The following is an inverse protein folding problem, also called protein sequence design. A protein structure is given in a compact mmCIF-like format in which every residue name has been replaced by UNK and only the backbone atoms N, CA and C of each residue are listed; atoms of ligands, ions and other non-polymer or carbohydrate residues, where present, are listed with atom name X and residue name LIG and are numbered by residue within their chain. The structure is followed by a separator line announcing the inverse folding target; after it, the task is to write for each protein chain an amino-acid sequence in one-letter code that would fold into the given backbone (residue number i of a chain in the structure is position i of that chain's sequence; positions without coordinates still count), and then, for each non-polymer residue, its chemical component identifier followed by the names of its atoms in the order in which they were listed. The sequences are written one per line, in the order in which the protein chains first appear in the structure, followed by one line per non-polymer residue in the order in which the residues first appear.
data_IF_246787677393
#
_entry.id   IF_246787677393
#
_cell.length_a   1.000
_cell.length_b   1.000
_cell.length_c   1.000
_cell.angle_alpha   90.00
_cell.angle_beta   90.00
_cell.angle_gamma   90.00
#
_symmetry.space_group_name_H-M   'P 1'
#
loop_
_entity.id
_entity.type
_entity.pdbx_description
1 polymer ?
#
# COMPACT_ATOMS: atom_id res chain seq x y z
N UNK A 1 -45.39 0.59 39.18
CA UNK A 1 -44.44 -0.20 39.56
C UNK A 1 -43.29 0.56 39.64
N UNK A 2 -41.91 0.65 40.65
CA UNK A 2 -40.93 1.43 40.62
C UNK A 2 -39.92 0.89 39.35
N UNK A 3 -39.43 2.36 38.98
CA UNK A 3 -38.13 1.70 37.38
C UNK A 3 -37.62 1.15 38.17
N UNK A 4 -37.00 0.72 37.22
CA UNK A 4 -35.72 -0.70 37.50
C UNK A 4 -34.33 0.47 37.71
N UNK A 5 -33.05 0.20 38.67
CA UNK A 5 -32.34 1.07 38.98
C UNK A 5 -31.33 1.36 37.87
N UNK A 6 -31.62 0.24 36.92
CA UNK A 6 -30.24 0.61 36.30
C UNK A 6 -30.53 1.15 34.90
N UNK A 7 -32.37 1.61 34.83
CA UNK A 7 -32.86 2.78 33.83
C UNK A 7 -32.50 4.25 34.51
N UNK A 8 -32.85 4.19 36.07
CA UNK A 8 -32.45 5.64 36.66
C UNK A 8 -31.77 6.02 36.93
N UNK A 9 -30.37 4.83 36.59
CA UNK A 9 -28.53 5.47 36.31
C UNK A 9 -28.35 6.02 35.24
N UNK A 10 -28.95 5.54 34.01
CA UNK A 10 -28.89 5.35 32.86
C UNK A 10 -29.81 7.17 32.73
N UNK A 11 -30.52 7.73 33.17
CA UNK A 11 -31.16 8.62 32.77
C UNK A 11 -30.64 9.77 33.58
N UNK A 12 -30.02 9.68 34.85
CA UNK A 12 -28.60 10.28 35.76
C UNK A 12 -27.60 10.55 34.70
N UNK A 13 -27.06 9.16 33.87
CA UNK A 13 -25.74 9.58 33.29
C UNK A 13 -26.22 10.61 31.96
N UNK A 14 -27.13 9.89 31.33
CA UNK A 14 -27.64 11.09 29.86
C UNK A 14 -27.36 12.20 30.83
N UNK A 15 -28.44 12.38 31.82
CA UNK A 15 -28.46 14.11 31.97
C UNK A 15 -27.08 14.64 32.52
N UNK A 16 -25.74 13.84 33.20
CA UNK A 16 -24.91 14.38 33.27
C UNK A 16 -23.77 14.94 32.06
N UNK A 17 -23.89 13.85 31.21
CA UNK A 17 -23.92 13.63 29.74
C UNK A 17 -24.11 15.41 28.72
N UNK A 18 -25.33 15.48 28.79
CA UNK A 18 -26.15 17.12 28.62
C UNK A 18 -25.34 18.11 29.10
N UNK A 19 -25.02 18.22 30.60
CA UNK A 19 -24.41 19.28 31.37
C UNK A 19 -23.17 19.49 30.80
N UNK A 20 -21.97 18.38 30.68
CA UNK A 20 -20.99 18.73 30.31
C UNK A 20 -20.66 18.90 28.83
N UNK A 21 -21.80 18.73 28.25
CA UNK A 21 -21.87 19.35 26.74
C UNK A 21 -22.06 20.73 26.49
N UNK A 22 -23.04 21.16 27.60
CA UNK A 22 -22.94 22.32 27.41
C UNK A 22 -22.29 23.06 28.01
N UNK A 23 -21.19 22.61 29.13
CA UNK A 23 -20.29 23.26 29.19
C UNK A 23 -18.84 23.87 28.60
N UNK A 24 -18.95 22.20 27.72
CA UNK A 24 -17.73 22.22 26.69
C UNK A 24 -17.90 23.10 25.53
N UNK A 25 -19.23 23.43 25.09
CA UNK A 25 -19.92 24.23 24.06
C UNK A 25 -19.63 25.87 24.35
N UNK A 26 -19.60 25.63 25.53
CA UNK A 26 -19.60 27.85 25.95
C UNK A 26 -18.19 27.65 26.24
N UNK A 27 -17.31 26.97 26.49
CA UNK A 27 -15.88 27.45 27.18
C UNK A 27 -15.12 27.69 26.46
N UNK A 28 -14.47 28.62 26.49
CA UNK A 28 -12.89 29.34 25.54
C UNK A 28 -12.00 28.21 26.08
N UNK A 29 -11.54 27.76 25.06
CA UNK A 29 -10.20 26.31 25.29
C UNK A 29 -9.05 27.00 24.44
N UNK A 30 -8.01 26.52 24.73
CA UNK A 30 -6.87 26.65 24.35
C UNK A 30 -6.03 25.51 23.27
N UNK A 31 -5.67 25.18 22.45
CA UNK A 31 -5.54 23.86 21.71
C UNK A 31 -5.22 22.54 22.52
N UNK A 32 -4.22 22.88 23.77
CA UNK A 32 -3.98 22.07 24.46
C UNK A 32 -5.19 20.91 25.29
N UNK A 33 -5.98 22.13 25.62
CA UNK A 33 -7.13 22.38 26.70
C UNK A 33 -8.15 21.09 25.80
N UNK A 34 -8.18 21.84 24.62
CA UNK A 34 -8.85 21.02 23.83
C UNK A 34 -8.86 19.64 23.02
N UNK A 35 -7.44 19.30 23.20
CA UNK A 35 -6.97 18.21 22.91
C UNK A 35 -7.24 17.05 24.31
N UNK A 36 -7.31 17.95 24.96
CA UNK A 36 -7.12 16.76 26.19
C UNK A 36 -8.58 16.68 26.77
N UNK A 37 -9.58 17.27 26.22
CA UNK A 37 -11.23 16.85 26.33
C UNK A 37 -11.92 15.83 25.28
N UNK A 38 -11.02 15.99 24.23
CA UNK A 38 -11.44 15.37 23.25
C UNK A 38 -10.67 14.04 24.09
N UNK A 39 -9.58 13.73 24.19
CA UNK A 39 -9.41 12.87 24.50
C UNK A 39 -10.13 12.06 26.02
N UNK A 40 -10.32 12.66 26.34
CA UNK A 40 -11.21 12.23 27.71
C UNK A 40 -13.11 11.48 27.42
N UNK A 41 -13.47 12.59 25.98
CA UNK A 41 -14.71 12.00 25.22
C UNK A 41 -14.27 10.61 24.56
N UNK A 42 -13.25 10.45 24.08
CA UNK A 42 -12.86 9.13 23.86
C UNK A 42 -12.85 8.14 24.51
N UNK A 43 -11.78 8.47 25.48
CA UNK A 43 -12.35 7.13 26.83
C UNK A 43 -13.38 6.90 27.22
N UNK A 44 -13.93 7.93 27.39
CA UNK A 44 -15.79 7.83 28.05
C UNK A 44 -16.86 6.90 26.50
N UNK A 45 -16.31 7.22 25.49
CA UNK A 45 -16.93 6.37 24.09
C UNK A 45 -16.42 4.71 24.59
N UNK A 46 -15.02 4.57 24.51
CA UNK A 46 -14.80 3.13 24.66
C UNK A 46 -15.16 2.47 26.16
N UNK A 47 -15.47 3.07 27.24
CA UNK A 47 -16.16 2.71 27.91
C UNK A 47 -17.25 2.50 27.86
N UNK A 48 -18.53 2.92 27.87
CA UNK A 48 -19.50 2.76 27.10
C UNK A 48 -20.04 2.11 26.45
N UNK A 49 -19.28 1.51 25.08
CA UNK A 49 -19.21 0.81 24.44
C UNK A 49 -18.76 -0.91 24.98
N UNK A 50 -17.61 -0.31 25.93
CA UNK A 50 -17.38 -1.50 26.91
C UNK A 50 -18.56 -2.54 27.59
N UNK A 51 -18.87 -1.66 28.30
CA UNK A 51 -20.24 -1.46 29.23
C UNK A 51 -21.64 -2.03 28.11
N UNK A 52 -22.09 -1.76 27.10
CA UNK A 52 -22.58 -1.94 25.84
C UNK A 52 -22.29 -3.65 25.97
N UNK A 53 -21.27 -4.00 25.37
CA UNK A 53 -20.59 -5.58 25.31
C UNK A 53 -21.14 -6.01 26.35
N UNK A 54 -20.25 -5.82 27.72
CA UNK A 54 -20.57 -6.71 28.87
C UNK A 54 -22.21 -7.18 29.44
N UNK A 55 -22.86 -6.15 28.50
CA UNK A 55 -24.41 -6.24 28.90
C UNK A 55 -25.53 -7.38 28.23
N UNK A 56 -24.97 -6.99 26.58
CA UNK A 56 -25.48 -7.70 25.53
C UNK A 56 -25.30 -8.93 25.67
N UNK A 57 -26.50 -9.81 25.41
CA UNK A 57 -27.05 -11.15 25.80
C UNK A 57 -25.91 -11.70 24.66
N UNK A 58 -26.69 -11.01 23.07
CA UNK A 58 -26.65 -11.30 21.85
C UNK A 58 -25.01 -11.56 21.44
N UNK A 59 -24.08 -12.18 21.06
CA UNK A 59 -23.01 -12.24 21.08
C UNK A 59 -22.63 -11.69 19.47
N UNK A 60 -21.82 -10.67 18.93
CA UNK A 60 -21.20 -10.51 17.95
C UNK A 60 -20.45 -11.70 17.39
N UNK A 61 -20.61 -11.66 15.79
CA UNK A 61 -20.04 -12.73 15.15
C UNK A 61 -18.55 -13.37 15.18
N UNK A 62 -17.64 -13.71 15.38
CA UNK A 62 -16.40 -13.99 15.13
C UNK A 62 -15.65 -13.13 14.30
N UNK A 63 -16.38 -13.27 12.76
CA UNK A 63 -16.14 -12.66 11.45
C UNK A 63 -16.97 -11.95 11.32
N UNK A 64 -17.11 -10.60 10.33
CA UNK A 64 -17.69 -10.09 9.67
C UNK A 64 -17.13 -9.44 8.45
N UNK A 65 -17.55 -10.07 7.38
CA UNK A 65 -17.09 -9.27 5.96
C UNK A 65 -17.99 -8.45 5.44
N UNK A 66 -17.30 -7.47 5.36
CA UNK A 66 -17.52 -5.83 4.39
C UNK A 66 -17.27 -6.04 2.57
N UNK A 67 -18.46 -6.58 1.87
CA UNK A 67 -17.92 -6.59 0.69
C UNK A 67 -17.80 -5.42 -0.08
N UNK A 68 -17.98 -3.75 0.41
CA UNK A 68 -18.01 -2.72 0.14
C UNK A 68 -16.87 -2.13 0.58
N UNK A 69 -16.08 -2.68 1.45
CA UNK A 69 -14.71 -2.18 1.73
C UNK A 69 -13.68 -1.94 0.49
N UNK A 70 -13.66 -0.67 0.37
CA UNK A 70 -12.72 0.08 -0.92
C UNK A 70 -11.26 -0.85 -0.54
N UNK A 71 -10.79 -1.40 0.46
CA UNK A 71 -9.25 -2.12 0.54
C UNK A 71 -9.53 -3.68 -0.16
N UNK A 72 -10.62 -4.06 -0.19
CA UNK A 72 -11.05 -5.62 -0.95
C UNK A 72 -10.91 -5.18 -2.28
N UNK A 73 -11.20 -3.83 -3.01
CA UNK A 73 -11.15 -3.77 -4.38
C UNK A 73 -9.36 -3.74 -5.13
N UNK A 74 -8.10 -3.13 -3.78
CA UNK A 74 -7.04 -3.37 -4.53
C UNK A 74 -6.36 -5.35 -3.84
N UNK A 75 -7.33 -5.49 -3.08
CA UNK A 75 -6.57 -7.07 -3.18
C UNK A 75 -7.10 -7.67 -4.24
N UNK A 76 -8.10 -7.77 -4.55
CA UNK A 76 -8.84 -8.52 -6.07
C UNK A 76 -8.12 -8.16 -6.89
N UNK A 77 -8.02 -6.85 -7.05
CA UNK A 77 -7.38 -6.30 -8.72
C UNK A 77 -5.98 -6.70 -8.51
N UNK A 78 -5.01 -6.84 -7.04
CA UNK A 78 -3.77 -7.67 -7.46
C UNK A 78 -3.70 -9.61 -7.53
N UNK A 79 -4.66 -10.04 -6.86
CA UNK A 79 -5.07 -11.56 -7.31
C UNK A 79 -5.06 -11.36 -8.62
N UNK A 80 -6.22 -10.63 -9.37
CA UNK A 80 -6.10 -10.41 -10.58
C UNK A 80 -4.88 -10.42 -11.62
N UNK A 81 -3.64 -9.59 -10.83
CA UNK A 81 -2.49 -9.54 -11.67
C UNK A 81 -1.55 -10.74 -11.80
N UNK A 82 -1.72 -11.17 -10.74
CA UNK A 82 -0.68 -12.22 -10.00
C UNK A 82 -1.54 -13.73 -10.66
N UNK A 83 -2.42 -13.73 -11.15
CA UNK A 83 -3.49 -14.85 -11.71
C UNK A 83 -2.70 -14.82 -13.71
N UNK A 84 -2.54 -13.58 -13.54
CA UNK A 84 -2.26 -12.98 -15.24
C UNK A 84 -0.23 -14.14 -15.33
N UNK A 85 -0.31 -14.82 -16.69
CA UNK A 85 1.01 -15.33 -16.89
C UNK A 85 2.16 -14.19 -17.07
N UNK A 86 3.33 -14.99 -16.64
CA UNK A 86 4.47 -13.92 -16.93
C UNK A 86 5.13 -13.71 -18.07
N UNK A 87 5.52 -12.36 -18.48
CA UNK A 87 5.79 -12.12 -20.15
C UNK A 87 7.33 -11.59 -19.73
N UNK A 88 8.04 -11.92 -21.03
CA UNK A 88 9.57 -11.76 -20.94
C UNK A 88 9.11 -9.68 -20.95
N UNK A 89 9.99 -8.81 -20.41
CA UNK A 89 10.00 -8.00 -20.06
C UNK A 89 10.30 -6.91 -21.36
N UNK A 90 11.53 -7.90 -21.92
CA UNK A 90 12.16 -7.68 -23.69
C UNK A 90 10.55 -7.71 -25.05
N UNK A 91 9.95 -8.77 -24.72
CA UNK A 91 8.76 -9.05 -25.18
C UNK A 91 7.36 -8.21 -25.59
N UNK A 92 7.14 -6.97 -24.68
CA UNK A 92 6.29 -6.48 -24.59
C UNK A 92 5.89 -6.02 -25.65
N UNK A 93 4.68 -5.85 -26.44
CA UNK A 93 3.92 -5.24 -27.55
C UNK A 93 3.22 -3.93 -27.05
N UNK A 94 2.80 -2.80 -27.52
CA UNK A 94 2.19 -1.81 -27.37
C UNK A 94 0.95 -2.16 -27.27
N UNK A 95 -0.23 -1.63 -26.05
CA UNK A 95 -1.26 -2.38 -25.62
C UNK A 95 -2.04 -0.97 -24.83
N UNK A 96 -3.73 -1.25 -25.12
CA UNK A 96 -4.30 0.14 -24.32
C UNK A 96 -4.53 -0.11 -23.33
N UNK A 97 -4.89 0.35 -21.88
CA UNK A 97 -4.70 0.87 -20.77
C UNK A 97 -3.87 1.38 -19.50
N UNK A 98 -4.53 1.94 -18.70
CA UNK A 98 -3.62 2.22 -17.36
C UNK A 98 -3.74 1.06 -16.25
N UNK A 99 -3.17 1.17 -15.19
CA UNK A 99 -3.59 0.19 -14.38
C UNK A 99 -2.03 -0.43 -13.69
N UNK A 100 -1.93 -1.63 -13.22
CA UNK A 100 -0.61 -2.13 -12.20
C UNK A 100 -0.02 -3.18 -13.08
N UNK A 101 1.31 -3.22 -12.47
CA UNK A 101 2.33 -4.20 -13.09
C UNK A 101 3.26 -4.53 -11.97
N UNK A 102 3.91 -5.53 -11.88
CA UNK A 102 4.75 -6.15 -11.13
C UNK A 102 5.83 -6.93 -12.34
N UNK A 103 7.26 -6.42 -12.03
CA UNK A 103 8.82 -6.93 -12.52
C UNK A 103 8.91 -7.97 -11.73
N UNK A 104 9.94 -9.11 -12.28
CA UNK A 104 10.13 -10.13 -11.61
C UNK A 104 11.85 -10.14 -12.19
N UNK A 105 12.39 -11.06 -11.65
CA UNK A 105 14.32 -11.34 -12.08
C UNK A 105 14.03 -12.92 -12.04
N UNK A 106 14.84 -13.45 -12.84
CA UNK A 106 15.10 -14.90 -13.12
C UNK A 106 16.93 -14.77 -13.67
N UNK A 107 17.71 -14.22 -13.39
CA UNK A 107 18.86 -14.04 -13.76
C UNK A 107 19.99 -14.31 -12.96
N UNK A 108 21.32 -14.35 -13.29
CA UNK A 108 22.27 -14.55 -12.08
C UNK A 108 22.79 -13.75 -11.01
N UNK A 109 22.55 -12.65 -11.20
CA UNK A 109 23.15 -11.40 -10.18
C UNK A 109 22.78 -12.25 -8.74
N UNK A 110 23.97 -11.62 -8.01
CA UNK A 110 24.42 -12.12 -6.95
C UNK A 110 23.46 -11.56 -5.69
N UNK A 111 23.31 -10.46 -5.97
CA UNK A 111 22.35 -9.48 -5.09
C UNK A 111 21.14 -9.66 -5.04
N UNK A 112 20.49 -10.66 -6.23
CA UNK A 112 18.99 -10.93 -6.56
C UNK A 112 18.99 -12.47 -6.62
N UNK A 113 19.50 -13.10 -6.16
CA UNK A 113 19.81 -14.69 -6.01
C UNK A 113 18.47 -15.35 -5.37
N UNK A 114 18.48 -14.29 -4.06
CA UNK A 114 17.02 -15.19 -3.56
C UNK A 114 15.50 -15.11 -3.86
N UNK A 115 15.43 -13.76 -5.15
CA UNK A 115 14.08 -13.80 -5.37
C UNK A 115 14.34 -14.29 -7.10
N UNK A 116 15.42 -14.82 -7.44
CA UNK A 116 15.57 -15.05 -8.84
C UNK A 116 14.10 -16.33 -8.68
N UNK A 117 14.11 -16.27 -10.24
CA UNK A 117 12.94 -17.61 -10.35
C UNK A 117 11.20 -17.64 -9.43
N UNK A 118 11.63 -16.67 -8.19
CA UNK A 118 10.49 -16.79 -7.49
C UNK A 118 9.51 -16.05 -7.76
N UNK A 119 8.17 -16.25 -7.40
CA UNK A 119 6.88 -15.30 -7.03
C UNK A 119 7.11 -13.69 -6.33
N UNK A 120 8.26 -13.57 -6.34
CA UNK A 120 8.33 -12.23 -5.32
C UNK A 120 8.65 -11.45 -6.58
N UNK A 121 8.19 -10.26 -6.97
CA UNK A 121 8.98 -9.36 -7.46
C UNK A 121 9.68 -8.42 -7.03
N UNK A 122 10.47 -7.92 -7.92
CA UNK A 122 11.75 -7.27 -7.71
C UNK A 122 11.04 -5.30 -7.80
N UNK A 123 10.05 -5.32 -8.27
CA UNK A 123 9.81 -3.58 -8.66
C UNK A 123 7.98 -3.98 -8.57
N UNK A 124 7.02 -2.87 -8.00
CA UNK A 124 5.74 -2.84 -8.57
C UNK A 124 5.74 -1.36 -8.85
N UNK A 125 4.57 -1.01 -9.81
CA UNK A 125 4.32 0.30 -10.05
C UNK A 125 2.83 0.10 -10.60
N UNK A 126 2.67 1.53 -11.00
CA UNK A 126 0.89 1.85 -11.23
C UNK A 126 1.90 2.54 -12.68
N UNK A 127 0.83 2.46 -13.69
CA UNK A 127 0.63 4.00 -14.31
C UNK A 127 -0.83 4.38 -14.36
N UNK A 128 -0.62 5.70 -14.43
CA UNK A 128 -2.58 6.39 -14.26
C UNK A 128 -2.93 6.66 -15.28
N UNK A 129 -4.02 6.65 -15.73
CA UNK A 129 -4.88 6.96 -16.58
C UNK A 129 -4.63 8.13 -17.13
N UNK A 130 -5.36 8.88 -18.36
CA UNK A 130 -5.74 10.46 -18.52
C UNK A 130 -6.90 11.09 -18.07
N UNK A 131 -6.94 12.33 -17.42
CA UNK A 131 -7.63 12.72 -16.46
C UNK A 131 -8.92 12.90 -17.34
N UNK A 132 -10.37 12.43 -16.86
CA UNK A 132 -11.20 11.94 -17.41
C UNK A 132 -11.59 10.40 -17.97
N UNK A 133 -10.45 10.06 -18.06
CA UNK A 133 -10.30 8.54 -19.33
C UNK A 133 -11.87 7.55 -18.57
N UNK A 134 -12.41 6.99 -19.06
CA UNK A 134 -13.24 5.86 -18.94
C UNK A 134 -13.45 4.71 -19.20
N UNK A 135 -13.52 4.69 -20.84
CA UNK A 135 -12.85 3.52 -21.37
C UNK A 135 -10.87 3.04 -21.49
N UNK A 136 -11.05 1.58 -21.56
CA UNK A 136 -9.67 1.04 -21.99
C UNK A 136 -8.71 2.09 -23.09
N UNK A 137 -9.45 2.63 -24.16
CA UNK A 137 -9.09 3.19 -25.42
C UNK A 137 -8.55 4.57 -24.79
N UNK A 138 -9.04 5.05 -24.21
CA UNK A 138 -8.76 6.44 -23.50
C UNK A 138 -7.92 6.63 -22.38
N UNK A 139 -7.74 5.31 -21.73
CA UNK A 139 -6.56 5.20 -20.88
C UNK A 139 -5.24 4.94 -21.74
N UNK A 140 -5.53 4.92 -23.29
CA UNK A 140 -3.96 5.31 -23.96
C UNK A 140 -3.38 4.14 -24.07
N UNK A 141 -1.97 4.10 -24.24
CA UNK A 141 -0.85 2.66 -24.32
C UNK A 141 0.11 3.16 -22.48
N UNK A 142 -0.82 3.79 -21.36
CA UNK A 142 -0.16 3.99 -20.75
C UNK A 142 1.01 3.42 -19.04
N UNK A 143 0.31 1.88 -19.20
CA UNK A 143 0.89 1.35 -18.83
C UNK A 143 2.10 0.20 -19.76
N UNK A 144 1.83 0.20 -21.20
CA UNK A 144 3.25 -0.36 -21.89
C UNK A 144 3.91 0.57 -21.85
N UNK A 145 3.85 2.26 -21.82
CA UNK A 145 4.96 3.31 -21.88
C UNK A 145 5.24 3.04 -20.53
N UNK A 146 4.78 2.85 -19.49
CA UNK A 146 5.91 2.52 -17.83
C UNK A 146 6.48 1.41 -18.19
N UNK A 147 6.58 0.20 -18.51
CA UNK A 147 6.86 -0.78 -19.10
C UNK A 147 7.85 -0.58 -19.58
N UNK A 148 7.81 -0.13 -20.83
CA UNK A 148 8.79 0.31 -21.48
C UNK A 148 9.69 1.55 -21.10
N UNK A 149 9.72 2.21 -20.40
CA UNK A 149 10.60 2.80 -19.43
C UNK A 149 11.49 2.40 -18.93
N UNK A 150 10.97 1.49 -17.92
CA UNK A 150 11.50 -0.10 -16.83
C UNK A 150 13.22 -0.33 -18.07
N UNK A 151 12.10 -1.53 -19.05
CA UNK A 151 12.44 -1.93 -19.96
C UNK A 151 14.12 -1.15 -20.62
N UNK A 152 14.04 0.56 -21.00
CA UNK A 152 15.12 1.18 -21.19
C UNK A 152 15.98 1.34 -20.56
N UNK A 153 15.26 1.37 -18.87
CA UNK A 153 16.58 1.72 -17.80
C UNK A 153 17.53 0.55 -17.64
N UNK A 154 16.23 -0.60 -17.71
CA UNK A 154 17.86 -2.29 -17.48
C UNK A 154 18.59 -2.14 -18.89
N UNK A 155 18.18 -1.92 -19.91
CA UNK A 155 19.21 -2.12 -21.15
C UNK A 155 20.52 -0.85 -20.89
N UNK A 156 20.62 0.18 -20.19
CA UNK A 156 21.29 1.18 -20.45
C UNK A 156 22.29 0.74 -18.90
N UNK A 157 22.49 0.03 -18.15
CA UNK A 157 23.03 -0.49 -16.99
C UNK A 157 23.81 -1.66 -17.24
N UNK A 158 24.66 -2.12 -16.30
CA UNK A 158 25.35 -2.79 -16.22
C UNK A 158 25.23 -4.02 -15.04
N UNK A 159 25.57 -4.66 -14.97
CA UNK A 159 25.44 -6.14 -13.87
C UNK A 159 24.30 -6.61 -13.91
N UNK A 160 22.99 -6.28 -14.71
CA UNK A 160 21.87 -7.25 -15.00
C UNK A 160 21.56 -7.42 -16.67
N UNK A 161 20.88 -8.18 -17.32
CA UNK A 161 20.62 -8.59 -18.82
C UNK A 161 19.22 -8.11 -18.73
N UNK A 162 18.62 -7.48 -19.44
CA UNK A 162 16.76 -7.37 -20.06
C UNK A 162 16.16 -8.46 -20.31
N UNK A 163 17.06 -9.77 -20.58
CA UNK A 163 16.06 -11.43 -21.07
C UNK A 163 16.38 -12.05 -19.29
N UNK A 164 16.78 -11.45 -18.02
CA UNK A 164 16.68 -12.00 -16.46
C UNK A 164 15.19 -11.53 -16.06
N UNK A 165 14.54 -10.41 -17.07
CA UNK A 165 13.14 -10.01 -16.10
C UNK A 165 12.28 -10.14 -17.08
N UNK A 166 10.87 -10.82 -16.20
CA UNK A 166 9.83 -11.04 -16.99
C UNK A 166 8.82 -9.77 -15.88
N UNK A 167 7.18 -9.86 -16.56
CA UNK A 167 6.44 -8.62 -16.00
C UNK A 167 5.05 -9.52 -16.14
N UNK A 168 4.42 -9.30 -15.19
CA UNK A 168 2.92 -9.11 -15.08
C UNK A 168 2.52 -8.06 -15.19
N UNK A 169 0.88 -7.77 -16.17
CA UNK A 169 0.33 -5.93 -16.27
C UNK A 169 -0.72 -6.24 -16.13
N UNK A 170 -1.37 -5.99 -15.84
CA UNK A 170 -2.82 -5.76 -15.91
C UNK A 170 -3.61 -4.75 -15.69
N UNK A 171 -4.04 -4.06 -16.87
CA UNK A 171 -4.94 -2.27 -17.37
C UNK A 171 -6.46 -2.83 -16.29
N UNK A 172 -6.55 -1.82 -15.67
CA UNK A 172 -7.70 -1.66 -14.46
C UNK A 172 -8.76 -0.16 -14.90
N UNK A 173 -9.82 -0.46 -14.53
CA UNK A 173 -10.85 0.84 -14.42
C UNK A 173 -9.64 1.53 -14.01
N UNK A 174 -10.20 3.53 -14.29
CA UNK A 174 -9.27 4.50 -13.76
C UNK A 174 -9.91 4.30 -12.35
N UNK A 175 -9.02 4.42 -11.07
CA UNK A 175 -9.19 4.89 -9.68
C UNK A 175 -8.67 3.68 -8.76
N UNK A 176 -8.82 2.28 -9.53
CA UNK A 176 -7.93 1.31 -8.80
C UNK A 176 -6.86 0.96 -8.82
N UNK A 177 -6.04 1.61 -9.59
CA UNK A 177 -4.80 0.80 -9.84
C UNK A 177 -3.63 1.59 -8.68
N UNK A 178 -4.30 2.48 -7.79
CA UNK A 178 -3.33 2.82 -6.69
C UNK A 178 -3.41 2.11 -5.16
N UNK A 179 -4.89 1.70 -5.47
CA UNK A 179 -4.99 0.86 -4.42
C UNK A 179 -4.26 -0.83 -4.61
N UNK A 180 -4.27 -1.10 -5.63
CA UNK A 180 -3.54 -2.20 -5.99
C UNK A 180 -1.92 -2.04 -5.82
N UNK A 181 -1.04 -1.14 -6.36
CA UNK A 181 -0.01 -1.04 -6.32
C UNK A 181 0.08 -1.29 -4.84
N UNK A 182 -0.41 -0.61 -4.13
CA UNK A 182 -0.25 -0.16 -2.45
C UNK A 182 -0.05 -2.05 -1.09
N UNK A 183 -1.19 -1.94 -1.85
CA UNK A 183 -1.65 -3.67 -1.48
C UNK A 183 -0.44 -4.29 -2.23
N UNK A 184 -0.04 -4.34 -3.47
CA UNK A 184 1.24 -5.08 -3.77
C UNK A 184 2.57 -5.06 -2.93
N UNK A 185 2.76 -3.57 -2.61
CA UNK A 185 3.76 -3.51 -1.86
C UNK A 185 3.94 -4.06 -0.70
N UNK A 186 2.96 -3.94 -0.08
CA UNK A 186 2.74 -4.14 1.50
C UNK A 186 2.82 -5.70 1.32
N UNK A 187 2.62 -6.18 0.14
CA UNK A 187 2.44 -8.12 0.42
C UNK A 187 3.79 -8.26 -0.08
N UNK A 188 4.49 -7.70 -1.09
CA UNK A 188 6.26 -8.57 -1.45
C UNK A 188 7.11 -7.49 -0.95
N UNK A 189 6.73 -6.42 -0.06
CA UNK A 189 7.97 -5.59 0.05
C UNK A 189 9.33 -5.43 -1.29
N UNK A 190 8.94 -5.58 -2.52
CA UNK A 190 10.13 -5.16 -3.41
C UNK A 190 11.03 -4.41 -3.32
N UNK A 191 12.35 -4.91 -3.27
CA UNK A 191 13.16 -4.00 -2.89
C UNK A 191 13.54 -2.62 -3.82
N UNK A 192 13.18 -2.83 -5.13
CA UNK A 192 13.44 -1.39 -5.92
C UNK A 192 12.36 -0.20 -5.84
N UNK A 193 11.11 -0.61 -4.84
CA UNK A 193 10.49 0.14 -4.78
C UNK A 193 10.57 1.69 -3.58
N UNK A 194 10.56 2.67 -3.96
CA UNK A 194 10.95 3.73 -2.84
C UNK A 194 10.35 3.59 -1.64
N UNK A 195 9.22 2.53 -1.25
CA UNK A 195 8.59 2.64 -0.17
C UNK A 195 9.57 1.11 1.10
N UNK A 196 10.94 0.98 0.03
CA UNK A 196 11.50 -0.12 1.30
C UNK A 196 13.04 0.54 1.58
N UNK A 197 12.75 2.08 0.58
CA UNK A 197 14.30 2.48 1.39
C UNK A 197 15.47 2.15 1.29
N UNK A 198 15.54 0.69 0.49
CA UNK A 198 16.93 -0.19 -0.04
C UNK A 198 17.56 0.52 -1.40
N UNK A 199 17.05 -0.24 -2.26
CA UNK A 199 17.45 -0.19 -3.85
C UNK A 199 16.86 0.73 -4.75
N UNK A 200 16.22 1.78 -4.14
CA UNK A 200 15.07 2.98 -4.88
C UNK A 200 16.43 3.10 -6.05
N UNK A 201 15.23 3.81 -7.36
CA UNK A 201 16.01 4.94 -8.07
C UNK A 201 15.54 4.58 -9.24
N UNK A 202 14.80 2.98 -9.59
CA UNK A 202 14.84 2.72 -11.43
C UNK A 202 13.70 3.41 -12.12
N UNK A 203 12.88 3.90 -11.55
CA UNK A 203 11.48 4.89 -11.81
C UNK A 203 11.92 6.58 -11.83
N UNK A 204 13.22 7.03 -11.61
CA UNK A 204 13.75 8.47 -11.22
C UNK A 204 14.35 8.91 -13.00
N UNK A 205 13.34 10.07 -13.14
CA UNK A 205 14.10 10.22 -14.81
C UNK A 205 14.97 11.34 -14.49
N UNK A 206 15.89 11.33 -15.74
CA UNK A 206 16.85 12.02 -15.41
C UNK A 206 16.24 13.62 -15.38
N UNK A 207 16.40 14.86 -14.45
CA UNK A 207 15.79 16.01 -14.69
C UNK A 207 17.26 16.59 -15.65
N UNK A 208 17.09 17.48 -16.38
CA UNK A 208 17.88 17.92 -17.00
C UNK A 208 19.15 18.65 -16.08
N UNK A 209 19.79 18.94 -17.22
CA UNK A 209 21.64 18.92 -16.76
C UNK A 209 21.68 20.15 -15.70
N UNK A 210 20.60 20.86 -15.52
CA UNK A 210 20.61 22.07 -14.58
C UNK A 210 19.98 21.79 -12.86
N UNK A 211 19.79 20.36 -12.72
CA UNK A 211 19.54 19.99 -11.11
C UNK A 211 20.75 19.67 -10.46
N UNK A 212 21.96 19.90 -10.79
CA UNK A 212 23.08 19.20 -10.32
C UNK A 212 23.55 19.08 -9.07
N UNK A 213 22.65 18.63 -8.34
CA UNK A 213 22.90 18.76 -6.38
C UNK A 213 21.94 17.15 -5.89
N UNK A 214 21.92 16.34 -6.92
CA UNK A 214 21.05 15.51 -6.22
C UNK A 214 21.82 14.05 -6.58
N UNK A 215 22.74 13.30 -5.36
CA UNK A 215 23.20 12.45 -5.57
C UNK A 215 22.32 10.96 -6.13
N UNK A 216 23.44 10.26 -7.03
CA UNK A 216 22.56 8.80 -7.64
C UNK A 216 21.99 8.01 -6.72
N UNK A 217 21.23 7.61 -7.15
CA UNK A 217 20.18 6.65 -6.18
C UNK A 217 20.90 5.61 -5.90
N UNK A 218 20.75 4.73 -4.93
CA UNK A 218 20.90 3.67 -4.23
C UNK A 218 20.66 2.02 -5.38
N UNK A 219 19.86 2.64 -6.54
CA UNK A 219 19.79 1.58 -7.62
C UNK A 219 20.59 1.99 -8.65
N UNK A 220 21.29 3.16 -8.81
CA UNK A 220 22.47 3.94 -9.80
C UNK A 220 23.78 3.67 -9.17
N UNK A 221 23.88 3.14 -7.84
CA UNK A 221 25.23 3.22 -7.13
C UNK A 221 25.44 1.67 -7.70
N UNK A 222 24.40 0.55 -7.62
CA UNK A 222 24.53 -0.70 -7.76
C UNK A 222 24.17 -1.41 -9.46
N UNK A 223 23.74 -0.01 -10.39
CA UNK A 223 23.87 -0.81 -11.76
C UNK A 223 24.20 0.65 -12.44
N UNK A 224 25.27 0.97 -12.77
CA UNK A 224 26.01 1.70 -13.52
C UNK A 224 25.63 1.72 -14.76
N UNK A 225 25.46 3.06 -15.35
CA UNK A 225 25.57 3.06 -17.09
C UNK A 225 24.43 4.10 -17.02
N UNK A 226 23.02 5.12 -16.36
CA UNK A 226 22.52 6.01 -16.82
C UNK A 226 23.36 7.08 -16.27
N UNK A 227 23.85 7.59 -17.78
CA UNK A 227 24.51 9.03 -18.29
C UNK A 227 24.15 10.18 -17.36
N UNK A 228 22.91 10.12 -16.88
CA UNK A 228 22.38 11.56 -15.38
C UNK A 228 23.26 11.05 -14.19
N UNK A 229 23.40 10.36 -14.43
CA UNK A 229 23.99 9.71 -12.69
C UNK A 229 25.32 9.20 -12.87
N UNK A 230 26.08 9.51 -13.71
CA UNK A 230 27.68 9.32 -13.73
C UNK A 230 28.23 10.64 -13.26
N UNK A 231 29.12 10.41 -12.29
CA UNK A 231 30.23 11.66 -11.79
C UNK A 231 29.09 11.90 -10.78
N UNK A 232 27.75 11.82 -9.99
CA UNK A 232 27.54 12.52 -9.36
C UNK A 232 27.53 11.81 -7.63
N UNK A 233 27.58 12.24 -6.62
CA UNK A 233 27.90 11.34 -5.90
C UNK A 233 26.89 10.12 -5.02
N UNK A 234 27.82 9.23 -4.58
CA UNK A 234 26.59 8.24 -4.14
C UNK A 234 25.68 8.91 -2.83
N UNK A 235 24.21 8.32 -3.13
CA UNK A 235 23.56 8.45 -1.71
C UNK A 235 24.07 7.54 -0.64
N UNK A 236 24.43 6.23 -0.55
CA UNK A 236 24.87 4.96 -0.16
C UNK A 236 25.77 4.71 -0.67
N UNK A 237 26.94 3.93 -0.27
CA UNK A 237 27.88 2.68 -0.59
C UNK A 237 27.63 1.61 -1.10
N UNK A 238 27.92 1.11 -2.12
CA UNK A 238 27.90 -0.35 -2.57
C UNK A 238 27.83 -1.69 -1.06
N UNK A 239 28.26 -1.03 -0.24
CA UNK A 239 28.53 -2.27 0.87
C UNK A 239 27.28 -2.24 1.51
N UNK A 240 26.75 -0.70 1.69
CA UNK A 240 25.91 -0.70 2.67
C UNK A 240 24.56 -0.77 1.97
N UNK A 241 24.17 -1.35 0.78
CA UNK A 241 23.19 -1.25 0.25
C UNK A 241 23.08 -2.36 -0.05
N UNK A 242 24.06 -3.55 -0.26
CA UNK A 242 24.70 -5.04 0.09
C UNK A 242 24.17 -5.80 0.97
N UNK A 243 24.35 -5.09 2.03
CA UNK A 243 24.02 -5.23 3.69
C UNK A 243 22.10 -5.20 3.84
N UNK A 244 21.71 -3.91 3.32
CA UNK A 244 20.52 -3.77 3.69
C UNK A 244 19.45 -4.97 2.75
N UNK A 245 19.96 -5.11 1.53
CA UNK A 245 19.54 -6.02 0.42
C UNK A 245 19.52 -7.36 1.21
N UNK A 246 20.25 -7.66 1.97
CA UNK A 246 20.60 -8.97 2.88
C UNK A 246 19.90 -9.49 3.37
N UNK A 247 19.85 -8.28 4.39
CA UNK A 247 19.09 -8.16 5.90
C UNK A 247 17.39 -8.34 5.34
N UNK A 248 17.09 -7.38 4.12
CA UNK A 248 16.23 -7.64 3.71
C UNK A 248 14.80 -8.77 3.27
N UNK A 249 15.96 -9.51 2.31
CA UNK A 249 16.02 -11.58 2.10
C UNK A 249 15.79 -11.78 2.87
N UNK A 250 16.45 -11.80 4.41
CA UNK A 250 16.27 -12.46 5.45
C UNK A 250 14.93 -12.22 6.37
N UNK A 251 14.68 -11.22 6.42
CA UNK A 251 13.56 -10.63 7.88
C UNK A 251 12.08 -10.27 6.33
N UNK A 252 12.11 -10.61 5.29
CA UNK A 252 10.67 -10.29 4.52
C UNK A 252 10.57 -11.39 3.73
N UNK A 253 9.03 -11.54 3.75
CA UNK A 253 8.42 -12.78 2.95
C UNK A 253 9.15 -13.05 1.28
N UNK A 254 9.67 -14.12 1.34
CA UNK A 254 9.86 -14.45 0.01
C UNK A 254 8.49 -15.47 -0.90
N UNK A 255 8.36 -15.44 -1.59
CA UNK A 255 6.73 -16.27 -2.01
C UNK A 255 7.44 -16.88 -3.35
N UNK A 256 7.53 -18.31 -3.27
CA UNK A 256 8.53 -18.95 -3.86
C UNK A 256 7.23 -19.45 -5.02
N UNK A 257 6.40 -19.72 -4.82
CA UNK A 257 5.14 -20.00 -5.73
C UNK A 257 3.78 -19.45 -5.69
N UNK A 258 2.65 -19.51 -6.87
CA UNK A 258 2.03 -18.77 -6.09
C UNK A 258 1.31 -19.25 -5.19
N UNK A 259 0.80 -20.88 -4.61
CA UNK A 259 0.44 -21.03 -3.48
C UNK A 259 0.80 -20.11 -1.95
N UNK A 260 1.77 -19.86 -1.76
CA UNK A 260 2.51 -19.05 -0.99
C UNK A 260 1.69 -17.94 -0.85
N UNK A 261 1.41 -17.52 -2.12
CA UNK A 261 1.02 -16.13 -2.31
C UNK A 261 -0.52 -16.12 -1.29
N UNK A 262 -1.37 -16.91 -2.72
CA UNK A 262 -2.60 -17.34 -1.77
C UNK A 262 -2.75 -17.80 -0.96
N UNK A 263 -2.52 -18.44 0.06
CA UNK A 263 -2.05 -18.56 1.39
C UNK A 263 -1.71 -17.05 2.54
N UNK A 264 -0.86 -16.25 1.75
CA UNK A 264 -0.66 -15.09 2.45
C UNK A 264 -2.11 -14.29 2.33
N UNK A 265 -2.46 -14.20 1.00
CA UNK A 265 -3.89 -13.40 1.06
C UNK A 265 -4.68 -14.15 1.66
N UNK A 266 -5.03 -15.26 1.49
CA UNK A 266 -6.12 -16.09 2.70
C UNK A 266 -5.85 -15.57 4.10
N UNK A 267 -5.14 -15.68 4.49
CA UNK A 267 -4.84 -15.05 6.13
C UNK A 267 -5.05 -13.88 6.21
N UNK A 268 -4.12 -12.84 4.83
CA UNK A 268 -4.94 -11.44 5.32
C UNK A 268 -6.70 -10.96 5.40
N UNK A 269 -7.19 -11.70 4.38
CA UNK A 269 -8.20 -11.53 4.89
C UNK A 269 -9.21 -11.84 5.84
N UNK A 270 -8.80 -13.25 6.10
CA UNK A 270 -9.24 -13.61 7.78
C UNK A 270 -8.36 -12.96 8.80
N UNK A 271 -7.35 -11.84 8.47
CA UNK A 271 -7.42 -11.10 9.41
C UNK A 271 -8.41 -9.44 9.34
N UNK A 272 -8.32 -9.22 7.97
CA UNK A 272 -9.25 -8.03 8.02
C UNK A 272 -10.87 -8.07 8.31
N UNK A 273 -11.33 -9.77 8.02
CA UNK A 273 -12.56 -10.06 8.51
C UNK A 273 -12.74 -10.58 10.04
N UNK A 274 -11.53 -10.33 10.95
CA UNK A 274 -11.60 -10.72 12.54
C UNK A 274 -12.54 -9.54 12.89
N UNK A 275 -13.90 -9.83 13.43
CA UNK A 275 -14.71 -8.37 14.04
C UNK A 275 -13.57 -7.91 14.99
N UNK A 276 -13.34 -6.37 14.90
CA UNK A 276 -12.64 -5.23 15.69
C UNK A 276 -13.93 -4.31 16.07
N UNK A 277 -14.73 -4.66 17.02
CA UNK A 277 -15.85 -3.48 17.48
C UNK A 277 -15.31 -2.33 17.71
N UNK A 278 -14.10 -1.80 17.46
CA UNK A 278 -13.99 -0.47 17.44
C UNK A 278 -13.27 0.15 16.10
N UNK A 279 -13.20 -0.93 15.03
CA UNK A 279 -13.35 -0.10 13.75
C UNK A 279 -14.75 0.25 13.27
N UNK A 280 -15.81 -0.70 13.68
CA UNK A 280 -17.30 0.41 13.13
C UNK A 280 -17.42 1.35 13.55
N UNK A 281 -17.04 2.07 14.62
CA UNK A 281 -17.18 3.29 15.11
C UNK A 281 -16.48 4.55 14.16
N UNK A 282 -15.60 4.15 13.38
CA UNK A 282 -14.36 5.05 12.37
C UNK A 282 -15.02 5.20 11.38
N UNK A 283 -15.88 4.19 10.66
CA UNK A 283 -16.85 4.06 9.48
C UNK A 283 -17.96 5.07 9.33
N UNK A 284 -18.96 4.99 10.97
CA UNK A 284 -19.91 6.22 10.91
C UNK A 284 -19.01 7.38 11.49
N UNK A 285 -18.21 8.33 11.65
CA UNK A 285 -18.07 9.10 11.48
C UNK A 285 -17.25 9.99 10.75
N UNK A 286 -17.56 9.65 9.42
CA UNK A 286 -17.46 9.95 7.60
C UNK A 286 -18.27 11.09 7.86
N UNK A 287 -18.49 12.56 8.12
CA UNK A 287 -19.51 13.15 7.62
C UNK A 287 -19.10 12.99 5.98
N UNK A 288 -20.68 13.14 5.88
CA UNK A 288 -20.98 13.13 4.14
C UNK A 288 -20.73 14.43 3.90
N UNK A 289 -20.08 14.50 2.80
CA UNK A 289 -18.89 15.38 1.89
C UNK A 289 -20.87 16.78 1.25
N UNK A 290 -20.50 18.00 1.65
CA UNK A 290 -21.45 19.01 1.72
C UNK A 290 -21.40 19.25 0.15
N UNK A 291 -22.39 18.97 -0.66
CA UNK A 291 -22.82 19.42 -2.00
C UNK A 291 -22.45 20.83 -2.40
#
# INVERSE_FOLDING_TARGET
MARRPELEKADETSAALEQFAEMVRVAEMTAPSRKRVLAAISDMKEALLQLERNIDPIRLPDAFFDPSEPRLIGHFVALALLSQERLPLGAITPFYGSGVYAIYYRGPADIYAPISGTETPIYVGKADPPTGAKTVVEQETRLFSRLNEHRKNIEKVAGIDLKDFECRALAVQSGYQAAAENHLIRLFWPIWNNETKILFGIGKHGDAASTRANNKSPWDTIHPGRAWAAGNPEAKSTESIRSEVAEHFRTKPIFRTTEDIFNAFAEGIRQADRFDPDREKEMEEKPGDPE
#
